data_IF_437619408422
#
_entry.id   IF_437619408422
#
_cell.length_a   1.000
_cell.length_b   1.000
_cell.length_c   1.000
_cell.angle_alpha   90.00
_cell.angle_beta   90.00
_cell.angle_gamma   90.00
#
_symmetry.space_group_name_H-M   'P 1'
#
loop_
_entity.id
_entity.type
_entity.pdbx_description
1 polymer ?
#
# COMPACT_ATOMS: atom_id res chain seq x y z
N UNK A 1 35.09 -31.43 -18.41
CA UNK A 1 34.10 -29.98 -19.12
C UNK A 1 32.24 -31.04 -19.28
N UNK A 2 31.48 -29.82 -18.48
CA UNK A 2 29.72 -30.16 -18.58
C UNK A 2 29.52 -29.95 -19.90
N UNK A 3 28.73 -30.86 -20.56
CA UNK A 3 28.09 -30.76 -21.81
C UNK A 3 26.55 -30.32 -21.36
N UNK A 4 26.50 -29.42 -22.15
CA UNK A 4 24.53 -28.69 -22.06
C UNK A 4 24.34 -28.93 -23.85
N UNK A 5 23.23 -29.34 -23.24
CA UNK A 5 21.96 -29.12 -24.13
C UNK A 5 20.93 -27.70 -24.47
N UNK A 6 20.20 -27.17 -25.62
CA UNK A 6 19.58 -26.47 -25.19
C UNK A 6 18.57 -26.48 -26.32
N UNK A 7 17.22 -26.25 -26.56
CA UNK A 7 15.58 -26.53 -27.08
C UNK A 7 15.79 -24.62 -27.92
N UNK A 8 15.53 -24.89 -28.63
CA UNK A 8 15.17 -23.90 -29.64
C UNK A 8 13.33 -23.71 -29.46
N UNK A 9 13.22 -22.25 -30.07
CA UNK A 9 11.46 -22.05 -30.12
C UNK A 9 10.49 -23.72 -30.70
N UNK A 10 11.62 -23.19 -31.89
CA UNK A 10 10.75 -24.86 -32.57
C UNK A 10 10.94 -26.31 -32.00
N UNK A 11 11.71 -26.72 -30.80
CA UNK A 11 11.99 -27.89 -29.74
C UNK A 11 13.12 -28.52 -30.20
N UNK A 12 13.70 -28.05 -31.45
CA UNK A 12 15.07 -28.85 -31.97
C UNK A 12 15.75 -29.00 -30.96
N UNK A 13 16.77 -29.87 -30.51
CA UNK A 13 17.58 -29.71 -29.54
C UNK A 13 19.33 -29.55 -30.08
N UNK A 14 19.93 -28.61 -29.57
CA UNK A 14 21.30 -27.67 -29.86
C UNK A 14 22.11 -28.58 -28.70
N UNK A 15 23.35 -28.92 -29.14
CA UNK A 15 24.20 -29.30 -28.54
C UNK A 15 25.11 -30.13 -28.90
N UNK A 16 26.26 -31.11 -28.11
CA UNK A 16 26.97 -30.77 -27.18
C UNK A 16 27.45 -29.19 -26.93
N UNK A 17 27.09 -28.34 -26.13
CA UNK A 17 28.12 -27.01 -25.70
C UNK A 17 28.58 -26.83 -24.78
N UNK A 18 29.53 -25.95 -24.03
CA UNK A 18 30.69 -26.53 -23.13
C UNK A 18 29.82 -25.19 -22.07
N UNK A 19 30.37 -25.27 -20.92
CA UNK A 19 29.73 -23.79 -20.10
C UNK A 19 30.22 -22.08 -20.68
N UNK A 20 31.30 -22.23 -21.39
CA UNK A 20 31.76 -21.27 -21.95
C UNK A 20 30.66 -20.52 -22.75
N UNK A 21 30.62 -21.61 -23.90
CA UNK A 21 29.63 -21.33 -24.98
C UNK A 21 27.95 -20.93 -24.32
N UNK A 22 27.58 -21.66 -23.27
CA UNK A 22 26.55 -21.50 -23.20
C UNK A 22 26.44 -20.15 -22.24
N UNK A 23 27.60 -19.58 -21.70
CA UNK A 23 27.54 -18.34 -21.03
C UNK A 23 27.63 -16.60 -22.11
N UNK A 24 27.96 -17.38 -23.43
CA UNK A 24 28.28 -16.71 -24.52
C UNK A 24 26.76 -16.58 -25.51
N UNK A 25 25.98 -17.87 -25.58
CA UNK A 25 24.87 -17.51 -25.85
C UNK A 25 23.79 -16.72 -25.40
N UNK A 26 23.79 -16.58 -23.72
CA UNK A 26 23.48 -15.95 -23.09
C UNK A 26 23.92 -14.16 -23.18
N UNK A 27 24.83 -14.06 -22.76
CA UNK A 27 25.50 -12.50 -23.79
C UNK A 27 25.02 -12.26 -24.40
N UNK A 28 24.69 -13.28 -25.82
CA UNK A 28 24.40 -12.97 -27.08
C UNK A 28 22.62 -12.41 -27.40
N UNK A 29 21.97 -13.26 -26.37
CA UNK A 29 20.58 -13.13 -26.28
C UNK A 29 20.34 -14.15 -26.94
N UNK A 30 20.60 -14.89 -27.41
CA UNK A 30 19.80 -16.24 -27.96
C UNK A 30 19.10 -17.38 -27.13
N UNK A 31 19.92 -17.29 -25.10
CA UNK A 31 19.06 -17.82 -24.96
C UNK A 31 17.83 -16.98 -24.10
N UNK A 32 16.52 -17.28 -24.36
CA UNK A 32 15.45 -16.78 -23.44
C UNK A 32 15.31 -17.26 -22.09
N UNK A 33 14.85 -16.83 -20.88
CA UNK A 33 14.60 -17.32 -19.41
C UNK A 33 14.23 -18.43 -19.58
N UNK A 34 13.02 -18.92 -20.64
CA UNK A 34 12.34 -19.73 -20.08
C UNK A 34 12.85 -20.84 -21.43
N UNK A 35 13.59 -21.09 -22.17
CA UNK A 35 14.25 -21.61 -22.93
C UNK A 35 15.22 -23.00 -21.97
N UNK A 36 14.33 -24.28 -22.64
CA UNK A 36 14.62 -25.05 -21.75
C UNK A 36 16.36 -25.75 -22.16
N UNK A 37 16.81 -26.82 -20.88
CA UNK A 37 18.50 -26.95 -20.83
C UNK A 37 18.24 -28.34 -20.09
N UNK A 38 19.59 -28.66 -20.70
CA UNK A 38 19.60 -29.91 -19.91
C UNK A 38 20.93 -30.08 -20.05
N UNK A 39 21.73 -31.24 -19.02
CA UNK A 39 22.98 -31.69 -18.76
C UNK A 39 23.21 -32.99 -18.16
N UNK A 40 23.41 -33.89 -18.69
CA UNK A 40 24.02 -35.16 -17.85
C UNK A 40 24.05 -35.02 -16.18
N UNK A 41 23.19 -35.80 -15.64
CA UNK A 41 23.36 -35.93 -14.55
C UNK A 41 21.75 -34.61 -13.87
N UNK A 42 20.77 -33.73 -14.60
CA UNK A 42 19.68 -33.74 -14.15
C UNK A 42 18.80 -34.55 -15.02
N UNK A 43 17.53 -34.55 -13.97
CA UNK A 43 16.21 -36.16 -14.22
C UNK A 43 15.30 -35.59 -15.31
N UNK A 44 15.53 -34.38 -15.53
CA UNK A 44 14.29 -33.41 -16.66
C UNK A 44 14.69 -32.25 -17.14
N UNK A 45 15.04 -32.40 -18.64
CA UNK A 45 14.51 -30.71 -18.83
C UNK A 45 14.41 -29.44 -18.00
N UNK A 46 14.61 -28.10 -17.83
CA UNK A 46 14.68 -27.32 -16.67
C UNK A 46 14.95 -25.71 -17.60
N UNK A 47 14.45 -25.02 -17.29
CA UNK A 47 14.38 -23.25 -17.45
C UNK A 47 15.90 -22.75 -17.78
N UNK A 48 15.86 -22.12 -18.45
CA UNK A 48 17.58 -21.54 -18.19
C UNK A 48 17.69 -20.64 -17.03
N UNK A 49 16.69 -19.79 -16.52
CA UNK A 49 16.70 -19.13 -15.25
C UNK A 49 16.85 -20.12 -14.40
N UNK A 50 16.77 -21.05 -14.21
CA UNK A 50 17.11 -22.15 -12.83
C UNK A 50 18.55 -22.34 -12.73
N UNK A 51 19.29 -22.49 -13.81
CA UNK A 51 20.22 -22.91 -13.64
C UNK A 51 22.03 -21.79 -14.37
N UNK A 52 21.51 -21.01 -14.56
CA UNK A 52 22.20 -19.57 -15.42
C UNK A 52 23.41 -18.77 -14.49
N UNK A 53 23.35 -18.92 -13.30
CA UNK A 53 23.99 -18.66 -12.19
C UNK A 53 25.49 -19.23 -11.85
N UNK A 54 24.39 -20.87 -12.19
CA UNK A 54 25.87 -21.61 -12.26
C UNK A 54 26.44 -21.91 -12.94
N UNK A 55 26.45 -21.57 -14.39
CA UNK A 55 26.63 -21.72 -15.72
C UNK A 55 27.77 -20.67 -15.93
N UNK A 56 27.08 -19.37 -15.52
CA UNK A 56 27.64 -18.00 -15.78
C UNK A 56 29.15 -18.23 -14.49
N UNK A 57 28.67 -18.32 -13.25
CA UNK A 57 29.76 -18.70 -12.48
C UNK A 57 31.00 -19.08 -12.92
N UNK A 58 30.50 -20.29 -13.04
CA UNK A 58 32.12 -21.28 -13.51
C UNK A 58 32.13 -20.87 -14.73
N UNK A 59 31.73 -20.17 -16.01
CA UNK A 59 32.42 -19.52 -17.45
C UNK A 59 33.35 -18.45 -16.76
N UNK A 60 32.93 -17.83 -15.57
CA UNK A 60 34.05 -16.88 -14.97
C UNK A 60 35.77 -16.95 -15.13
N UNK A 61 36.42 -16.47 -15.47
CA UNK A 61 37.62 -16.83 -15.90
C UNK A 61 38.40 -16.52 -13.67
N UNK A 62 38.73 -17.50 -13.77
CA UNK A 62 39.43 -17.77 -12.13
C UNK A 62 40.33 -16.03 -11.81
N UNK A 63 39.94 -15.15 -11.18
CA UNK A 63 40.50 -14.28 -10.81
C UNK A 63 41.82 -14.48 -10.28
N UNK A 64 43.27 -14.70 -11.22
CA UNK A 64 44.45 -15.03 -10.16
C UNK A 64 44.66 -13.74 -9.38
N UNK A 65 44.92 -14.76 -8.40
CA UNK A 65 45.68 -14.20 -7.24
C UNK A 65 46.67 -13.09 -7.31
N UNK A 66 47.00 -11.95 -7.46
CA UNK A 66 47.43 -10.80 -7.42
C UNK A 66 48.63 -10.35 -6.29
N UNK A 67 49.61 -11.12 -5.87
CA UNK A 67 50.32 -10.60 -5.43
C UNK A 67 50.59 -9.45 -4.85
N UNK A 68 50.47 -9.23 -3.46
CA UNK A 68 50.70 -7.73 -3.05
C UNK A 68 52.16 -7.71 -2.85
N UNK A 69 53.00 -7.12 -3.75
CA UNK A 69 53.94 -6.52 -3.80
C UNK A 69 54.53 -5.40 -4.83
N UNK A 70 54.44 -4.16 -3.86
CA UNK A 70 55.03 -3.11 -3.66
C UNK A 70 55.95 -2.38 -5.13
N UNK A 71 55.22 -1.53 -5.90
CA UNK A 71 55.37 -0.34 -6.73
C UNK A 71 54.43 0.89 -6.75
N UNK A 72 54.88 1.86 -6.17
CA UNK A 72 55.19 3.17 -5.69
C UNK A 72 55.28 3.07 -7.49
N UNK A 73 54.79 4.63 -7.64
CA UNK A 73 54.46 4.95 -9.66
C UNK A 73 54.15 4.84 -10.18
N UNK A 74 52.78 5.13 -10.12
CA UNK A 74 52.40 6.12 -11.58
C UNK A 74 50.93 6.94 -11.32
N UNK A 75 51.05 8.22 -11.17
CA UNK A 75 49.27 8.81 -10.97
C UNK A 75 49.02 8.21 -12.47
N UNK A 76 47.87 7.73 -12.65
CA UNK A 76 46.83 7.27 -13.80
C UNK A 76 45.50 7.32 -12.46
N UNK A 77 44.98 8.85 -12.91
CA UNK A 77 43.53 8.53 -12.05
C UNK A 77 42.77 7.93 -13.09
N UNK A 78 41.99 7.35 -12.26
CA UNK A 78 41.21 6.53 -13.30
C UNK A 78 40.18 7.69 -13.89
N UNK A 79 40.49 7.92 -15.61
CA UNK A 79 39.61 8.59 -15.91
C UNK A 79 37.32 7.78 -15.64
N UNK A 80 37.28 8.63 -15.09
CA UNK A 80 35.89 8.31 -14.55
C UNK A 80 35.05 8.71 -16.53
N UNK A 81 34.90 7.64 -18.01
CA UNK A 81 34.50 7.51 -18.81
C UNK A 81 33.33 8.75 -18.77
N UNK A 82 33.55 9.84 -18.33
CA UNK A 82 31.66 10.85 -19.19
C UNK A 82 31.53 10.15 -20.01
N UNK A 83 30.64 9.29 -20.23
CA UNK A 83 29.76 8.78 -21.62
C UNK A 83 29.10 10.32 -22.24
N UNK A 84 29.90 9.94 -23.06
CA UNK A 84 29.14 11.14 -24.49
C UNK A 84 27.52 11.17 -24.52
N UNK A 85 27.37 12.67 -23.47
CA UNK A 85 26.12 13.00 -23.71
C UNK A 85 25.40 12.98 -25.31
N UNK A 86 24.71 11.89 -25.55
CA UNK A 86 24.42 11.54 -26.93
C UNK A 86 23.22 13.18 -27.07
N UNK A 87 22.68 13.61 -27.73
CA UNK A 87 21.76 14.43 -27.70
C UNK A 87 20.30 13.71 -28.12
N UNK A 88 20.04 12.70 -28.20
CA UNK A 88 19.37 11.56 -28.08
C UNK A 88 19.05 11.06 -27.20
N UNK A 89 19.85 11.22 -26.11
CA UNK A 89 19.90 9.97 -24.98
C UNK A 89 18.58 10.43 -24.04
N UNK A 90 17.79 9.50 -23.89
CA UNK A 90 16.10 9.46 -23.69
C UNK A 90 16.77 10.45 -22.23
N UNK A 91 15.61 11.11 -21.63
CA UNK A 91 15.73 11.87 -20.11
C UNK A 91 15.45 11.05 -19.32
N UNK A 92 16.91 10.76 -18.88
CA UNK A 92 16.62 9.85 -17.57
C UNK A 92 16.06 10.23 -16.50
N UNK A 93 14.68 10.05 -16.28
CA UNK A 93 13.44 10.20 -15.39
C UNK A 93 14.11 9.76 -14.40
N UNK A 94 14.42 10.53 -13.01
CA UNK A 94 14.47 9.84 -11.73
C UNK A 94 13.70 8.84 -11.73
N UNK A 95 14.42 7.17 -11.64
CA UNK A 95 13.78 6.23 -10.99
C UNK A 95 13.93 6.21 -9.67
N UNK A 96 12.94 6.88 -8.36
CA UNK A 96 12.00 6.80 -7.90
C UNK A 96 12.29 5.40 -7.49
N UNK A 97 13.67 4.77 -6.92
CA UNK A 97 13.15 3.48 -6.63
C UNK A 97 11.52 3.48 -5.44
N UNK A 98 10.97 2.40 -5.94
CA UNK A 98 9.91 1.84 -5.07
C UNK A 98 10.34 1.53 -3.90
N UNK A 99 10.12 1.80 -2.42
CA UNK A 99 10.44 1.35 -1.34
C UNK A 99 10.59 -0.69 -1.14
N UNK A 100 11.74 -0.52 -0.90
CA UNK A 100 12.31 -2.67 -1.05
C UNK A 100 10.65 -3.04 -0.20
N UNK A 101 10.20 -3.80 -1.30
CA UNK A 101 8.76 -4.66 -0.69
C UNK A 101 9.60 -6.09 -0.56
N UNK A 102 9.75 -6.17 1.07
CA UNK A 102 9.98 -7.67 1.09
C UNK A 102 9.02 -8.49 1.29
N UNK A 103 8.61 -9.16 0.52
CA UNK A 103 7.74 -10.48 0.30
C UNK A 103 8.07 -11.55 1.64
N UNK A 104 9.28 -11.97 1.70
CA UNK A 104 9.56 -13.01 2.44
C UNK A 104 9.36 -12.65 3.89
N UNK A 105 8.08 -13.44 4.36
CA UNK A 105 7.78 -13.21 5.94
C UNK A 105 6.27 -12.84 6.25
N UNK A 106 6.31 -13.42 7.37
CA UNK A 106 4.35 -13.70 8.44
C UNK A 106 3.91 -12.29 8.00
N UNK A 107 3.23 -11.86 7.45
CA UNK A 107 2.31 -10.59 7.67
C UNK A 107 1.15 -10.32 8.95
N UNK A 108 1.40 -9.96 9.70
CA UNK A 108 0.46 -9.26 10.41
C UNK A 108 -1.18 -8.36 10.01
N UNK A 109 -1.86 -9.29 9.79
CA UNK A 109 -3.22 -8.71 9.12
C UNK A 109 -3.92 -8.07 10.24
N UNK A 110 -4.14 -6.45 10.17
CA UNK A 110 -4.70 -5.67 11.28
C UNK A 110 -6.38 -6.52 11.91
N UNK A 111 -6.55 -6.40 13.00
CA UNK A 111 -7.45 -7.00 13.58
C UNK A 111 -8.82 -6.17 13.41
N UNK A 112 -10.00 -6.60 13.74
CA UNK A 112 -11.25 -5.74 13.71
C UNK A 112 -11.27 -4.36 14.83
N UNK A 113 -10.41 -4.63 15.74
CA UNK A 113 -10.52 -3.41 16.89
C UNK A 113 -9.49 -2.52 16.77
N UNK A 114 -8.49 -3.04 15.98
CA UNK A 114 -7.19 -2.11 15.69
C UNK A 114 -8.10 -1.52 14.37
N UNK A 115 -8.88 -1.28 13.73
CA UNK A 115 -9.11 -0.72 12.64
C UNK A 115 -10.40 0.38 13.05
N UNK A 116 -11.07 -0.08 14.46
CA UNK A 116 -12.20 0.33 15.03
C UNK A 116 -11.53 1.84 15.83
N UNK A 117 -10.51 1.45 16.65
CA UNK A 117 -9.72 2.50 17.02
C UNK A 117 -9.02 3.69 16.32
N UNK A 118 -8.50 3.16 15.26
CA UNK A 118 -8.23 3.87 14.08
C UNK A 118 -8.84 4.85 13.55
N UNK A 119 -9.79 3.92 13.32
CA UNK A 119 -11.27 4.71 12.66
C UNK A 119 -12.18 6.02 13.26
N UNK A 120 -12.33 5.93 14.98
CA UNK A 120 -12.52 6.64 15.90
C UNK A 120 -11.25 8.16 15.76
N UNK A 121 -10.43 7.81 15.90
CA UNK A 121 -9.43 8.84 15.29
C UNK A 121 -9.32 9.37 14.59
N UNK A 122 -9.54 8.96 13.27
CA UNK A 122 -9.84 9.68 11.82
C UNK A 122 -10.92 10.32 12.29
N UNK A 123 -12.05 9.87 12.67
CA UNK A 123 -13.63 10.65 12.66
C UNK A 123 -13.39 11.59 13.56
N UNK A 124 -12.62 11.95 14.90
CA UNK A 124 -12.27 12.96 15.18
C UNK A 124 -11.92 13.94 14.26
N UNK A 125 -11.34 13.56 13.82
CA UNK A 125 -9.90 14.80 13.20
C UNK A 125 -11.05 15.14 11.62
N UNK A 126 -11.63 14.67 11.00
CA UNK A 126 -12.54 14.51 10.06
C UNK A 126 -13.49 15.30 10.13
N UNK A 127 -13.95 15.20 11.24
CA UNK A 127 -15.11 15.28 12.23
C UNK A 127 -14.77 17.02 12.02
N UNK A 128 -13.58 17.21 12.75
CA UNK A 128 -13.33 18.59 13.12
C UNK A 128 -13.18 19.15 12.03
N UNK A 129 -12.21 18.85 10.76
CA UNK A 129 -12.05 19.49 9.60
C UNK A 129 -13.52 19.66 8.50
N UNK A 130 -14.53 19.10 9.13
CA UNK A 130 -15.87 19.11 8.32
C UNK A 130 -16.69 19.93 8.45
N UNK A 131 -16.44 20.05 9.90
CA UNK A 131 -17.55 21.39 11.02
C UNK A 131 -16.60 22.65 10.75
N UNK A 132 -15.13 22.79 10.51
CA UNK A 132 -14.95 24.19 10.09
C UNK A 132 -15.11 24.35 8.51
N UNK A 133 -15.08 23.40 7.98
CA UNK A 133 -15.40 23.84 6.42
C UNK A 133 -16.97 23.83 6.33
N UNK A 134 -17.66 22.72 6.99
CA UNK A 134 -19.30 23.09 6.87
C UNK A 134 -19.75 24.48 7.34
N UNK A 135 -18.82 25.01 8.24
CA UNK A 135 -19.32 26.22 9.48
C UNK A 135 -18.97 27.61 7.91
N UNK A 136 -17.97 27.62 7.59
CA UNK A 136 -17.49 28.34 6.63
C UNK A 136 -18.50 28.36 5.15
N UNK A 137 -18.68 27.41 4.57
CA UNK A 137 -19.27 27.19 3.54
C UNK A 137 -20.97 27.69 3.84
N UNK A 138 -21.50 27.35 4.94
CA UNK A 138 -22.76 27.25 5.37
C UNK A 138 -23.15 28.45 5.93
N UNK A 139 -22.02 29.45 6.61
CA UNK A 139 -22.20 30.52 6.64
C UNK A 139 -22.33 32.13 5.55
N UNK A 140 -21.58 31.26 4.59
CA UNK A 140 -21.08 32.18 3.69
C UNK A 140 -22.29 32.30 2.38
N UNK A 141 -22.88 30.78 2.66
CA UNK A 141 -24.05 30.47 1.76
C UNK A 141 -25.10 31.29 2.25
N UNK A 142 -25.64 30.78 3.14
CA UNK A 142 -26.52 31.60 4.48
C UNK A 142 -26.94 33.62 4.13
N UNK A 143 -25.56 33.46 4.40
CA UNK A 143 -25.04 35.13 4.42
C UNK A 143 -25.78 35.75 2.74
N UNK A 144 -25.47 34.74 1.64
CA UNK A 144 -25.57 35.13 0.47
C UNK A 144 -26.80 35.41 -0.15
N UNK A 145 -27.21 33.93 0.44
CA UNK A 145 -29.13 33.81 0.47
C UNK A 145 -30.40 34.47 1.57
N UNK A 146 -29.39 35.29 2.13
CA UNK A 146 -30.26 35.70 3.04
C UNK A 146 -31.06 34.95 4.32
N UNK A 147 -30.21 33.60 4.20
CA UNK A 147 -31.01 32.81 5.18
C UNK A 147 -30.36 32.79 6.44
N UNK A 148 -31.63 33.30 7.51
CA UNK A 148 -31.08 33.74 8.62
C UNK A 148 -31.06 32.58 9.36
N UNK A 149 -29.93 31.72 9.81
CA UNK A 149 -30.18 30.47 10.48
C UNK A 149 -28.65 30.24 11.09
N UNK A 150 -28.17 30.24 12.24
CA UNK A 150 -27.01 29.71 12.77
C UNK A 150 -26.89 28.16 12.90
N UNK A 151 -25.56 27.46 12.96
CA UNK A 151 -25.40 26.34 13.01
C UNK A 151 -26.46 25.09 13.82
N UNK A 152 -27.10 25.40 15.00
CA UNK A 152 -28.23 25.36 16.01
C UNK A 152 -29.25 25.79 15.79
N UNK A 153 -29.53 26.45 14.77
CA UNK A 153 -31.37 26.73 14.09
C UNK A 153 -31.64 26.42 13.01
N UNK A 154 -31.54 25.51 12.41
CA UNK A 154 -32.28 24.23 11.96
C UNK A 154 -32.67 25.66 10.42
N UNK A 155 -31.71 25.10 9.45
CA UNK A 155 -32.07 26.10 8.10
C UNK A 155 -33.87 25.45 7.51
N UNK A 156 -34.40 26.88 7.78
CA UNK A 156 -36.17 26.56 7.68
C UNK A 156 -36.43 26.82 6.12
N UNK A 157 -36.76 26.19 5.26
CA UNK A 157 -37.72 26.14 3.90
C UNK A 157 -36.22 25.59 2.99
N UNK A 158 -36.85 25.85 1.74
CA UNK A 158 -36.05 25.13 0.27
C UNK A 158 -34.69 25.03 0.27
N UNK A 159 -34.43 26.79 0.59
CA UNK A 159 -32.98 27.03 0.70
C UNK A 159 -32.07 26.70 1.50
N UNK A 160 -32.25 26.20 2.61
CA UNK A 160 -31.84 25.40 3.41
C UNK A 160 -31.34 24.35 3.74
N UNK A 161 -32.52 23.14 2.76
CA UNK A 161 -32.52 22.34 1.90
C UNK A 161 -30.89 22.41 1.59
N UNK A 162 -31.09 22.88 0.03
CA UNK A 162 -29.95 23.12 -0.92
C UNK A 162 -28.33 23.49 -0.34
N UNK A 163 -28.42 24.56 0.77
CA UNK A 163 -27.27 24.46 1.85
C UNK A 163 -26.49 23.52 2.21
N UNK A 164 -27.67 22.54 2.97
CA UNK A 164 -27.48 21.39 3.77
C UNK A 164 -26.93 20.38 2.63
N UNK A 165 -27.35 19.71 1.20
CA UNK A 165 -26.88 19.53 0.40
C UNK A 165 -25.35 19.75 0.19
N UNK A 166 -25.14 20.80 -0.36
CA UNK A 166 -24.46 21.16 -0.72
C UNK A 166 -22.70 20.73 0.05
N UNK A 167 -23.24 21.27 1.63
CA UNK A 167 -22.33 21.36 2.93
C UNK A 167 -22.03 19.43 3.14
N UNK A 168 -22.96 18.81 2.46
CA UNK A 168 -22.64 17.71 2.96
C UNK A 168 -21.94 16.80 1.62
N UNK A 169 -22.23 17.20 0.52
CA UNK A 169 -21.43 16.70 -1.10
C UNK A 169 -20.18 17.24 -0.75
N UNK A 170 -19.90 18.57 -0.38
CA UNK A 170 -18.25 18.53 -0.10
C UNK A 170 -17.72 17.99 0.90
N UNK A 171 -18.55 17.96 2.34
CA UNK A 171 -17.90 16.84 3.47
C UNK A 171 -17.46 15.74 2.80
N UNK A 172 -18.59 14.67 2.17
CA UNK A 172 -18.01 13.70 1.15
C UNK A 172 -16.82 13.68 0.37
N UNK A 173 -16.97 14.35 -0.08
CA UNK A 173 -15.64 14.58 -1.17
C UNK A 173 -14.33 14.64 -0.68
N UNK A 174 -14.48 15.93 0.40
CA UNK A 174 -13.29 16.32 1.51
C UNK A 174 -12.64 14.91 2.48
N UNK A 175 -13.80 13.92 2.62
CA UNK A 175 -13.60 13.07 3.38
C UNK A 175 -12.64 11.85 2.24
N UNK A 176 -13.34 11.70 1.13
CA UNK A 176 -12.52 11.21 0.18
C UNK A 176 -11.36 11.37 -0.17
N UNK A 177 -10.92 12.75 -0.28
CA UNK A 177 -9.64 13.44 -0.71
C UNK A 177 -9.02 12.74 0.72
N UNK A 178 -9.32 13.14 1.68
CA UNK A 178 -8.61 12.95 2.59
C UNK A 178 -7.72 11.70 2.98
N UNK A 179 -9.09 10.52 2.97
CA UNK A 179 -8.62 9.00 2.75
C UNK A 179 -7.72 8.84 1.38
N UNK A 180 -7.97 9.35 0.10
CA UNK A 180 -7.05 8.92 -1.24
C UNK A 180 -5.83 9.38 -0.90
N UNK A 181 -5.33 10.73 -0.53
CA UNK A 181 -4.27 11.28 0.25
C UNK A 181 -3.61 10.82 1.33
N UNK A 182 -3.62 10.07 2.29
CA UNK A 182 -3.03 9.64 3.11
C UNK A 182 -2.87 8.19 2.55
N UNK A 183 -3.65 7.56 2.22
CA UNK A 183 -2.90 5.87 1.61
C UNK A 183 -1.77 5.89 0.05
N UNK A 184 -2.36 6.93 -0.51
CA UNK A 184 -1.08 7.43 -1.74
C UNK A 184 0.36 7.87 -0.76
N UNK A 185 0.48 8.03 0.42
CA UNK A 185 1.42 8.84 0.75
C UNK A 185 2.46 7.63 1.03
N UNK A 186 3.79 8.22 1.70
CA UNK A 186 4.60 7.28 1.76
C UNK A 186 4.96 6.24 3.16
N UNK A 187 3.90 7.00 4.11
CA UNK A 187 3.38 6.21 4.76
C UNK A 187 2.06 5.50 4.80
N UNK A 188 1.60 5.29 3.98
CA UNK A 188 0.11 4.51 3.40
C UNK A 188 -1.18 4.45 4.52
N UNK A 189 -0.84 5.47 5.50
CA UNK A 189 -1.59 5.36 6.25
C UNK A 189 -2.54 6.71 6.87
N UNK A 190 -3.40 6.91 7.32
CA UNK A 190 -4.16 7.84 8.11
C UNK A 190 -3.43 8.09 9.33
N UNK A 191 -3.45 9.09 9.96
CA UNK A 191 -3.11 9.71 11.15
C UNK A 191 -3.84 8.88 11.98
N UNK A 192 -5.01 8.36 12.21
CA UNK A 192 -5.51 7.57 12.89
C UNK A 192 -4.86 6.22 12.76
N UNK A 193 -4.51 5.75 11.61
CA UNK A 193 -3.71 4.56 11.59
C UNK A 193 -2.50 4.66 12.17
N UNK A 194 -1.51 5.83 11.53
CA UNK A 194 0.10 5.88 11.69
C UNK A 194 0.14 5.81 13.35
N UNK A 195 -1.13 6.35 14.33
CA UNK A 195 -0.72 6.43 15.91
C UNK A 195 -1.19 5.07 16.11
N UNK A 196 -2.06 4.27 16.02
CA UNK A 196 -2.39 2.84 16.18
C UNK A 196 -1.27 2.06 15.37
N UNK A 197 -0.70 2.22 14.36
CA UNK A 197 0.50 1.17 13.99
C UNK A 197 -0.08 0.40 13.08
N UNK A 198 -0.97 0.95 12.07
CA UNK A 198 -1.37 -0.11 10.83
C UNK A 198 -1.60 0.96 10.00
N UNK A 199 -0.98 0.16 8.59
CA UNK A 199 -1.14 1.02 7.55
C UNK A 199 -2.00 0.14 6.05
N UNK A 200 -2.37 0.76 5.14
CA UNK A 200 -3.01 0.22 4.13
C UNK A 200 -2.21 0.01 2.75
N UNK A 201 -2.28 -1.51 2.46
CA UNK A 201 -1.67 -1.51 0.84
C UNK A 201 -2.09 -2.40 0.11
N UNK A 202 -1.30 -2.66 -0.56
CA UNK A 202 -2.35 -3.62 -2.11
C UNK A 202 -1.17 -5.37 -1.13
N UNK A 203 -2.26 -5.95 -2.21
CA UNK A 203 -1.71 -7.68 -1.16
C UNK A 203 -0.43 -8.32 -1.63
N UNK A 204 -0.19 -7.34 -2.56
CA UNK A 204 1.61 -7.49 -3.33
C UNK A 204 2.64 -6.41 -2.64
N UNK A 205 2.11 -5.74 -1.05
CA UNK A 205 3.10 -4.98 -0.46
C UNK A 205 2.77 -3.56 -0.94
N UNK A 206 3.02 -3.23 -2.44
CA UNK A 206 3.15 -1.99 -2.56
C UNK A 206 1.77 -0.92 -2.09
N UNK A 207 2.56 0.57 -2.42
CA UNK A 207 1.62 1.60 -2.27
C UNK A 207 0.36 1.34 -2.61
N UNK A 208 -0.98 2.26 -2.01
CA UNK A 208 -1.93 2.85 -3.03
C UNK A 208 -2.09 3.63 -3.37
N UNK A 209 -2.65 3.47 -4.71
CA UNK A 209 -2.65 5.14 -5.54
C UNK A 209 -3.92 6.04 -4.69
N UNK A 210 -4.01 7.71 -5.22
CA UNK A 210 -4.96 8.04 -4.93
C UNK A 210 -6.48 7.56 -5.23
N UNK A 211 -6.27 7.33 -5.93
CA UNK A 211 -7.73 6.74 -6.61
C UNK A 211 -8.53 5.77 -6.13
N UNK A 212 -7.70 4.61 -5.71
CA UNK A 212 -7.85 3.73 -5.07
C UNK A 212 -8.13 3.74 -3.90
N UNK A 213 -7.24 4.73 -2.88
CA UNK A 213 -7.75 5.13 -1.70
C UNK A 213 -8.88 6.02 -1.26
N UNK A 214 -9.34 6.80 -2.21
CA UNK A 214 -10.49 8.02 -3.04
C UNK A 214 -12.02 7.01 -3.01
N UNK A 215 -11.66 5.90 -3.70
CA UNK A 215 -12.52 4.75 -4.29
C UNK A 215 -13.31 3.96 -2.88
N UNK A 216 -11.93 3.90 -1.98
CA UNK A 216 -12.22 2.49 -0.55
C UNK A 216 -12.92 3.29 0.23
N UNK A 217 -12.57 4.66 -0.01
CA UNK A 217 -13.73 5.29 0.72
C UNK A 217 -15.34 5.65 0.77
N UNK A 218 -15.52 5.20 -0.53
CA UNK A 218 -17.34 4.67 -1.25
C UNK A 218 -17.60 3.27 -1.00
N UNK A 219 -16.96 2.58 -0.97
CA UNK A 219 -16.76 1.55 -0.37
C UNK A 219 -16.90 1.20 0.85
N UNK A 220 -16.21 1.79 1.61
CA UNK A 220 -16.34 2.50 2.81
C UNK A 220 -17.72 2.45 3.25
N UNK A 221 -18.39 3.75 3.10
CA UNK A 221 -19.72 4.24 3.49
C UNK A 221 -20.88 2.78 2.85
N UNK A 222 -20.55 2.24 1.51
CA UNK A 222 -21.70 0.93 1.18
C UNK A 222 -21.46 -0.08 2.09
N UNK A 223 -20.09 -0.45 2.79
CA UNK A 223 -20.19 -1.29 4.09
C UNK A 223 -21.24 -0.83 5.34
N UNK A 224 -21.27 0.19 5.18
CA UNK A 224 -21.93 0.78 6.09
C UNK A 224 -23.62 0.73 5.98
N UNK A 225 -24.34 0.70 4.95
CA UNK A 225 -25.28 0.60 4.29
C UNK A 225 -25.41 -0.54 4.39
N UNK A 226 -24.86 -1.38 4.20
CA UNK A 226 -25.06 -2.84 4.30
C UNK A 226 -24.95 -3.64 5.74
N UNK A 227 -25.77 -2.69 6.69
CA UNK A 227 -26.06 -3.13 8.04
C UNK A 227 -24.34 -3.21 9.08
N UNK A 228 -23.43 -2.53 8.11
CA UNK A 228 -21.99 -3.02 8.88
C UNK A 228 -21.33 -4.59 8.60
N UNK A 229 -22.12 -4.88 7.99
CA UNK A 229 -21.59 -7.04 7.81
C UNK A 229 -20.27 -6.42 6.86
N UNK A 230 -20.53 -5.77 6.01
CA UNK A 230 -18.92 -5.27 5.44
C UNK A 230 -17.87 -4.81 6.28
N UNK A 231 -17.87 -4.19 7.30
CA UNK A 231 -16.62 -4.48 8.61
C UNK A 231 -16.79 -5.70 9.41
N UNK A 232 -18.00 -6.37 9.43
CA UNK A 232 -17.92 -7.86 10.31
C UNK A 232 -17.00 -8.84 10.01
N UNK A 233 -16.82 -8.20 8.65
CA UNK A 233 -16.16 -9.52 7.66
C UNK A 233 -14.66 -9.92 7.94
N UNK A 234 -14.13 -8.88 8.37
CA UNK A 234 -12.78 -8.85 8.98
C UNK A 234 -12.26 -10.07 9.90
N UNK A 235 -13.57 -10.06 10.00
CA UNK A 235 -13.29 -11.56 11.86
C UNK A 235 -13.13 -12.70 11.07
N UNK A 236 -13.62 -12.70 9.86
CA UNK A 236 -14.19 -14.06 9.33
C UNK A 236 -13.17 -14.34 8.21
N UNK A 237 -12.65 -13.70 7.37
CA UNK A 237 -11.55 -13.66 6.59
C UNK A 237 -10.51 -13.82 6.94
N UNK A 238 -9.60 -14.63 6.43
CA UNK A 238 -8.10 -15.16 6.58
C UNK A 238 -7.26 -13.67 6.32
N UNK A 239 -7.60 -12.82 5.34
CA UNK A 239 -6.38 -11.50 5.78
C UNK A 239 -7.00 -10.98 6.25
N UNK A 240 -8.14 -11.00 6.82
CA UNK A 240 -8.73 -9.68 7.98
C UNK A 240 -9.39 -8.72 7.18
N UNK A 241 -9.75 -9.16 5.67
CA UNK A 241 -10.17 -7.98 4.96
C UNK A 241 -11.78 -7.78 5.06
N UNK A 242 -11.95 -6.35 5.35
CA UNK A 242 -13.59 -6.04 5.11
C UNK A 242 -13.46 -6.14 3.86
N UNK A 243 -15.46 -5.64 3.47
CA UNK A 243 -16.08 -5.70 1.89
C UNK A 243 -15.26 -5.03 1.41
N UNK A 244 -15.21 -3.55 1.52
CA UNK A 244 -14.41 -2.65 1.07
C UNK A 244 -12.89 -2.33 0.92
N UNK A 245 -12.42 -3.62 1.59
CA UNK A 245 -11.21 -4.15 1.03
C UNK A 245 -10.71 -4.82 -0.27
N UNK A 246 -11.84 -5.75 0.17
CA UNK A 246 -11.64 -6.49 -1.22
C UNK A 246 -12.18 -5.78 -2.70
N UNK A 247 -13.15 -5.22 -2.39
CA UNK A 247 -13.49 -4.44 -3.85
C UNK A 247 -12.67 -3.32 -4.32
N UNK A 248 -11.56 -2.54 -3.47
CA UNK A 248 -10.08 -2.06 -4.04
C UNK A 248 -9.22 -2.77 -3.94
N UNK A 249 -9.12 -4.13 -3.57
CA UNK A 249 -7.63 -4.76 -3.57
C UNK A 249 -6.68 -4.35 -2.64
N UNK A 250 -6.87 -4.12 -1.80
CA UNK A 250 -6.73 -3.64 -0.64
C UNK A 250 -6.15 -4.80 1.26
N UNK A 251 -4.99 -4.16 1.89
CA UNK A 251 -5.49 -5.22 3.18
C UNK A 251 -4.51 -4.37 3.76
N UNK A 252 -5.45 -4.14 5.07
CA UNK A 252 -4.93 -3.44 6.27
C UNK A 252 -3.88 -4.35 7.31
N UNK A 253 -2.53 -4.01 7.17
CA UNK A 253 -1.87 -4.36 7.73
C UNK A 253 -0.86 -3.83 8.80
N UNK A 254 -0.01 -4.60 9.49
CA UNK A 254 1.16 -3.31 10.97
C UNK A 254 2.16 -3.01 10.25
N UNK A 255 2.34 -1.44 10.68
CA UNK A 255 3.59 -1.02 10.03
C UNK A 255 4.60 -1.42 9.51
N UNK A 256 5.25 -2.45 10.29
CA UNK A 256 6.14 -3.20 9.94
C UNK A 256 6.19 -4.25 8.97
N UNK A 257 4.99 -4.38 8.30
CA UNK A 257 4.77 -5.73 7.30
C UNK A 257 5.40 -5.39 6.16
N UNK A 258 5.52 -5.93 4.92
CA UNK A 258 7.02 -5.65 3.86
C UNK A 258 7.37 -4.45 3.94
N UNK A 259 8.21 -4.74 5.13
CA UNK A 259 9.93 -3.42 5.13
C UNK A 259 10.83 -5.01 5.90
N UNK A 260 12.19 -3.85 5.83
CA UNK A 260 12.95 -4.98 6.49
C UNK A 260 13.03 -4.77 7.84
N UNK A 261 12.04 -4.62 8.42
CA UNK A 261 12.00 -4.95 10.24
C UNK A 261 10.60 -5.74 10.34
N UNK A 262 10.34 -6.56 9.40
CA UNK A 262 8.97 -7.83 9.88
C UNK A 262 8.97 -8.32 10.97
N UNK A 263 10.15 -8.23 11.41
CA UNK A 263 9.86 -9.00 13.26
C UNK A 263 9.56 -7.99 14.08
N UNK A 264 9.72 -6.75 13.79
CA UNK A 264 8.40 -5.66 14.61
C UNK A 264 7.44 -5.96 14.74
N UNK A 265 6.74 -6.95 13.80
CA UNK A 265 5.13 -6.76 13.81
C UNK A 265 4.66 -7.27 15.00
N UNK A 266 3.53 -6.36 15.63
CA UNK A 266 2.63 -6.82 16.44
C UNK A 266 1.16 -7.22 16.55
N UNK A 267 1.04 -8.73 16.79
CA UNK A 267 -0.75 -8.50 16.54
C UNK A 267 -1.33 -8.10 17.84
N UNK A 268 -1.03 -7.78 18.95
CA UNK A 268 -1.37 -7.24 20.04
C UNK A 268 -2.50 -5.43 19.95
N UNK A 269 -3.72 -5.92 20.49
CA UNK A 269 -3.63 -3.92 20.68
C UNK A 269 -2.89 -3.30 21.47
N UNK A 270 -1.98 -2.23 21.41
CA UNK A 270 -1.61 -1.52 21.73
C UNK A 270 -2.08 -0.90 22.93
N UNK A 271 -1.43 -0.54 23.84
CA UNK A 271 -2.45 0.57 24.96
C UNK A 271 -3.22 1.89 24.49
N UNK A 272 -2.74 2.57 23.21
CA UNK A 272 -3.46 3.66 23.01
C UNK A 272 -4.64 3.06 22.46
N UNK A 273 -4.33 1.95 21.46
CA UNK A 273 -6.10 1.67 20.89
C UNK A 273 -7.19 1.26 21.72
N UNK A 274 -6.49 0.35 23.65
CA UNK A 274 -7.06 0.04 24.58
C UNK A 274 -8.16 1.75 25.20
N UNK A 275 -6.86 2.58 25.27
CA UNK A 275 -7.61 3.86 25.61
C UNK A 275 -8.81 4.42 24.89
N UNK A 276 -8.57 4.47 23.26
CA UNK A 276 -8.93 4.80 22.59
C UNK A 276 -10.42 4.20 22.82
N UNK A 277 -10.37 2.64 22.32
CA UNK A 277 -11.82 1.88 22.41
C UNK A 277 -12.97 2.15 23.72
N UNK A 278 -12.14 2.61 24.52
CA UNK A 278 -12.36 2.71 26.13
C UNK A 278 -12.82 3.99 25.78
N UNK A 279 -12.68 5.57 25.54
CA UNK A 279 -13.35 6.63 25.87
C UNK A 279 -14.56 6.20 24.73
N UNK A 280 -14.26 5.81 23.17
CA UNK A 280 -15.63 5.50 22.58
C UNK A 280 -16.52 4.82 23.19
N UNK A 281 -15.83 3.75 23.70
CA UNK A 281 -17.38 3.04 24.64
C UNK A 281 -18.36 3.66 25.71
N UNK A 282 -17.40 4.93 26.07
CA UNK A 282 -17.59 5.75 27.34
C UNK A 282 -18.92 6.64 26.74
N UNK A 283 -18.41 7.11 25.10
CA UNK A 283 -19.27 8.31 24.99
C UNK A 283 -20.48 7.56 24.39
N UNK A 284 -20.23 6.51 23.67
CA UNK A 284 -21.53 5.66 23.32
C UNK A 284 -21.95 5.59 24.27
N UNK A 285 -21.73 5.15 25.14
CA UNK A 285 -22.37 4.49 26.79
C UNK A 285 -23.35 6.05 26.98
N UNK A 286 -22.94 6.99 27.06
CA UNK A 286 -23.34 8.03 27.14
C UNK A 286 -24.59 8.91 25.87
N UNK A 287 -24.42 8.88 25.32
CA UNK A 287 -25.49 9.17 23.72
C UNK A 287 -26.58 7.91 24.19
N UNK A 288 -26.40 7.11 24.53
CA UNK A 288 -27.37 5.39 24.71
C UNK A 288 -28.45 6.15 25.91
N UNK A 289 -27.77 6.30 26.93
CA UNK A 289 -28.32 7.07 28.26
C UNK A 289 -29.35 7.99 28.01
N UNK A 290 -28.26 9.26 27.38
CA UNK A 290 -28.90 10.41 27.10
C UNK A 290 -30.11 10.15 26.24
N UNK A 291 -29.98 9.39 24.92
CA UNK A 291 -31.09 9.04 24.26
C UNK A 291 -32.18 8.56 24.99
N UNK A 292 -31.97 7.16 25.98
CA UNK A 292 -33.43 6.74 26.67
C UNK A 292 -33.76 7.85 27.51
N UNK A 293 -33.25 8.80 28.06
CA UNK A 293 -33.59 9.96 29.08
C UNK A 293 -34.31 10.54 28.08
N UNK A 294 -33.76 11.16 26.52
CA UNK A 294 -35.04 12.08 26.22
C UNK A 294 -36.20 11.16 25.87
N UNK A 295 -36.27 9.56 25.49
CA UNK A 295 -37.55 8.91 25.32
C UNK A 295 -38.08 9.02 26.09
N UNK A 296 -37.77 8.54 27.24
CA UNK A 296 -38.47 8.72 28.73
C UNK A 296 -39.32 10.11 29.10
N UNK A 297 -38.96 10.79 28.93
CA UNK A 297 -38.80 12.52 28.91
C UNK A 297 -40.16 13.03 27.73
N UNK A 298 -40.11 12.33 26.60
CA UNK A 298 -41.02 12.75 25.48
C UNK A 298 -42.24 11.65 25.55
N UNK A 299 -42.50 10.51 26.45
CA UNK A 299 -43.26 9.58 26.71
C UNK A 299 -43.79 9.78 28.21
N UNK A 300 -43.58 10.95 28.78
CA UNK A 300 -44.29 10.96 30.35
C UNK A 300 -45.06 12.35 29.77
N UNK A 301 -45.22 12.82 28.54
CA UNK A 301 -46.27 13.71 28.05
C UNK A 301 -47.80 13.24 27.33
#
# INVERSE_FOLDING_TARGET
MTQWYYSDDERNRHGPVDDADMAGLHAGGQLAPDTLVWREGLAQWQPWRSVMHEVVASAAPAAGAVDTGDSARSGYAPYAMAEPSSPYAPPRAPVQHAPDVHLDGHVVHAGFWKRVAAYFIDAVIVGVLGAMVGAAIGGLMGAALGVSGGFNGGFRGGGALAIQLVVQLFSLVLGACYYGFFYASANQATPGKMAIGIKVVRPDGQGCSFWRGFWRYFATLLSGLLLCIGYLMVAFTERKQALHDMVCDTVVVDRWAFTAHADQQREELGALAWVVLGLAGLLLAGLALAFVGLVAALGAH
#
